data_IF_993119467338
#
_entry.id   IF_993119467338
#
_cell.length_a   1.000
_cell.length_b   1.000
_cell.length_c   1.000
_cell.angle_alpha   90.00
_cell.angle_beta   90.00
_cell.angle_gamma   90.00
#
_symmetry.space_group_name_H-M   'P 1'
#
loop_
_entity.id
_entity.type
_entity.pdbx_description
1 polymer ?
#
# COMPACT_ATOMS: atom_id res chain seq x y z
N UNK A 1 -17.54 -17.49 39.86
CA UNK A 1 -17.14 -16.64 38.82
C UNK A 1 -16.82 -17.80 37.63
N UNK A 2 -17.65 -17.17 36.20
CA UNK A 2 -17.51 -18.03 34.77
C UNK A 2 -16.34 -18.45 34.57
N UNK A 3 -15.98 -20.04 34.21
CA UNK A 3 -14.89 -20.33 33.63
C UNK A 3 -14.28 -19.35 32.55
N UNK A 4 -14.96 -19.03 31.40
CA UNK A 4 -14.74 -18.09 30.40
C UNK A 4 -14.51 -16.47 31.48
N UNK A 5 -14.44 -15.78 32.31
CA UNK A 5 -13.44 -14.92 32.57
C UNK A 5 -12.51 -15.52 33.39
N UNK A 6 -12.34 -16.64 34.16
CA UNK A 6 -11.10 -16.96 34.20
C UNK A 6 -9.78 -17.19 33.28
N UNK A 7 -9.96 -17.95 31.82
CA UNK A 7 -9.64 -18.32 30.73
C UNK A 7 -8.93 -16.64 30.37
N UNK A 8 -9.93 -15.63 30.43
CA UNK A 8 -9.59 -14.38 29.54
C UNK A 8 -8.48 -13.84 30.86
N UNK A 9 -8.98 -13.53 31.59
CA UNK A 9 -7.26 -13.59 32.91
C UNK A 9 -6.07 -13.84 32.48
N UNK A 10 -6.13 -14.82 32.58
CA UNK A 10 -5.19 -16.00 32.15
C UNK A 10 -4.59 -15.77 31.33
N UNK A 11 -5.19 -15.45 30.06
CA UNK A 11 -4.90 -14.46 28.75
C UNK A 11 -4.32 -12.90 29.04
N UNK A 12 -5.06 -12.23 29.47
CA UNK A 12 -4.14 -11.21 29.83
C UNK A 12 -3.27 -11.21 30.52
N UNK A 13 -2.95 -11.96 31.89
CA UNK A 13 -1.53 -11.99 32.17
C UNK A 13 -0.87 -12.52 31.26
N UNK A 14 -0.99 -13.63 30.48
CA UNK A 14 0.02 -13.83 29.17
C UNK A 14 0.58 -12.93 28.39
N UNK A 15 -0.35 -12.45 28.31
CA UNK A 15 -0.10 -11.22 27.13
C UNK A 15 0.39 -9.99 27.93
N UNK A 16 0.45 -9.74 28.96
CA UNK A 16 0.88 -8.76 29.70
C UNK A 16 2.71 -9.04 30.06
N UNK A 17 2.65 -10.01 30.51
CA UNK A 17 3.98 -10.92 30.45
C UNK A 17 5.39 -11.06 29.54
N UNK A 18 4.16 -11.11 28.38
CA UNK A 18 5.29 -10.77 26.99
C UNK A 18 5.45 -9.36 26.99
N UNK A 19 4.66 -8.77 27.04
CA UNK A 19 4.96 -6.91 27.54
C UNK A 19 6.66 -6.97 28.09
N UNK A 20 7.00 -7.41 28.62
CA UNK A 20 8.20 -7.23 29.87
C UNK A 20 9.62 -7.92 29.06
N UNK A 21 9.64 -7.83 27.95
CA UNK A 21 10.81 -7.98 27.02
C UNK A 21 11.58 -9.06 27.62
N UNK A 22 11.20 -10.25 27.40
CA UNK A 22 11.87 -11.61 27.30
C UNK A 22 12.95 -12.12 26.26
N UNK A 23 13.56 -12.95 26.60
CA UNK A 23 14.63 -13.46 25.49
C UNK A 23 14.13 -14.52 24.51
N UNK A 24 14.47 -14.53 23.30
CA UNK A 24 13.75 -15.14 22.27
C UNK A 24 13.88 -16.92 22.46
N UNK A 25 14.64 -17.71 23.04
CA UNK A 25 14.59 -18.97 23.62
C UNK A 25 13.54 -19.04 24.41
N UNK A 26 13.04 -18.20 25.49
CA UNK A 26 12.20 -18.26 26.48
C UNK A 26 10.89 -17.99 25.28
N UNK A 27 10.64 -17.48 24.66
CA UNK A 27 9.76 -17.27 23.34
C UNK A 27 9.42 -18.30 23.04
N UNK A 28 10.08 -19.46 22.53
CA UNK A 28 9.80 -20.81 22.02
C UNK A 28 8.93 -22.22 22.74
N UNK A 29 9.61 -21.64 24.78
CA UNK A 29 9.19 -22.51 25.72
C UNK A 29 7.91 -21.72 25.94
N UNK A 30 7.58 -20.78 25.92
CA UNK A 30 6.01 -19.70 26.13
C UNK A 30 5.13 -20.07 25.20
N UNK A 31 5.87 -20.04 23.84
CA UNK A 31 4.57 -20.31 22.85
C UNK A 31 4.20 -21.62 22.84
N UNK A 32 5.08 -22.62 23.47
CA UNK A 32 4.18 -24.25 24.06
C UNK A 32 3.39 -24.01 25.07
N UNK A 33 3.71 -23.33 25.94
CA UNK A 33 2.59 -22.82 27.28
C UNK A 33 1.56 -22.11 26.54
N UNK A 34 1.99 -21.55 25.55
CA UNK A 34 0.62 -20.57 25.15
C UNK A 34 -0.48 -21.50 24.65
N UNK A 35 0.08 -22.15 23.68
CA UNK A 35 -0.41 -23.28 22.46
C UNK A 35 -1.15 -24.18 23.76
N UNK A 36 -0.46 -24.34 24.50
CA UNK A 36 -1.43 -25.67 25.49
C UNK A 36 -2.44 -24.66 26.41
N UNK A 37 -2.00 -23.81 26.40
CA UNK A 37 -3.05 -22.52 27.14
C UNK A 37 -4.64 -22.45 26.49
N UNK A 38 -4.26 -22.28 24.97
CA UNK A 38 -5.10 -22.14 24.31
C UNK A 38 -5.81 -23.40 23.41
N UNK A 39 -5.17 -24.34 24.10
CA UNK A 39 -6.03 -25.46 23.84
C UNK A 39 -7.06 -25.51 23.83
N UNK A 40 -8.61 -24.94 23.54
CA UNK A 40 -9.78 -25.03 23.66
C UNK A 40 -10.45 -23.40 24.80
N UNK A 41 -9.54 -22.63 23.68
CA UNK A 41 -9.86 -21.13 23.38
C UNK A 41 -10.29 -20.92 22.90
N UNK A 42 -11.37 -20.84 21.92
CA UNK A 42 -11.69 -20.41 20.82
C UNK A 42 -11.46 -18.71 20.19
N UNK A 43 -11.14 -18.59 18.96
CA UNK A 43 -10.48 -17.15 18.69
C UNK A 43 -11.74 -16.11 18.84
N UNK A 44 -12.74 -16.13 19.33
CA UNK A 44 -13.93 -15.52 19.92
C UNK A 44 -13.39 -14.90 21.21
N UNK A 45 -12.82 -15.80 22.33
CA UNK A 45 -12.56 -15.53 23.21
C UNK A 45 -11.35 -14.69 23.49
N UNK A 46 -10.51 -14.93 22.49
CA UNK A 46 -9.08 -13.89 22.18
C UNK A 46 -9.34 -13.03 21.70
N UNK A 47 -10.38 -12.34 20.75
CA UNK A 47 -11.05 -10.87 20.78
C UNK A 47 -11.38 -10.78 21.50
N UNK A 48 -12.14 -10.68 22.73
CA UNK A 48 -13.25 -10.25 23.82
C UNK A 48 -11.46 -9.83 24.51
N UNK A 49 -10.45 -10.26 24.95
CA UNK A 49 -9.36 -10.29 25.91
C UNK A 49 -8.78 -9.09 25.19
N UNK A 50 -8.70 -8.99 23.83
CA UNK A 50 -7.74 -7.49 23.43
C UNK A 50 -8.97 -6.72 23.28
N UNK A 51 -10.21 -6.77 23.18
CA UNK A 51 -11.27 -5.54 23.24
C UNK A 51 -11.33 -4.90 24.62
N UNK A 52 -11.11 -5.75 25.68
CA UNK A 52 -10.88 -4.79 26.94
C UNK A 52 -9.46 -4.78 27.48
N UNK A 53 -8.41 -4.69 26.57
CA UNK A 53 -7.30 -4.38 26.66
C UNK A 53 -7.44 -2.91 25.58
N UNK A 54 -8.24 -2.81 24.88
CA UNK A 54 -7.90 -1.65 23.96
C UNK A 54 -9.04 -0.84 25.09
N UNK A 55 -10.69 -1.03 25.51
CA UNK A 55 -10.82 -0.39 26.85
C UNK A 55 -10.05 0.22 27.84
N UNK A 56 -9.20 -0.66 28.10
CA UNK A 56 -8.37 0.03 29.01
C UNK A 56 -7.19 0.62 28.68
N UNK A 57 -7.10 0.97 27.91
CA UNK A 57 -5.72 2.33 27.11
C UNK A 57 -4.83 1.40 26.51
N UNK A 58 -4.37 0.21 26.70
CA UNK A 58 -3.40 -0.39 25.96
C UNK A 58 -3.17 -0.22 24.83
N UNK A 59 -1.67 0.49 23.92
CA UNK A 59 -1.29 1.30 22.74
C UNK A 59 -1.31 0.25 22.17
N UNK A 60 -2.04 0.87 20.96
CA UNK A 60 -2.24 0.42 19.38
C UNK A 60 -1.36 -0.40 18.90
N UNK A 61 -0.21 -0.54 19.54
CA UNK A 61 1.22 -0.78 18.34
C UNK A 61 1.21 -1.99 19.41
N UNK A 62 0.65 -2.31 20.27
CA UNK A 62 0.85 -3.44 21.02
C UNK A 62 -0.11 -4.51 21.24
N UNK A 63 -1.37 -3.89 20.75
CA UNK A 63 -2.44 -4.90 20.60
C UNK A 63 -2.28 -5.26 19.37
N UNK A 64 -1.62 -4.79 18.27
CA UNK A 64 -1.20 -5.05 16.85
C UNK A 64 0.14 -6.37 17.25
N UNK A 65 0.60 -6.24 18.15
CA UNK A 65 1.89 -7.68 18.18
C UNK A 65 0.64 -9.13 18.95
N UNK A 66 -0.28 -9.00 19.51
CA UNK A 66 -1.55 -9.43 20.01
C UNK A 66 -2.04 -10.57 18.57
N UNK A 67 -2.26 -9.63 17.48
CA UNK A 67 -3.01 -9.75 16.40
C UNK A 67 -2.20 -10.85 15.70
N UNK A 68 -0.40 -10.51 15.52
CA UNK A 68 0.66 -11.31 15.46
C UNK A 68 0.53 -12.53 15.67
N UNK A 69 0.07 -12.89 16.92
CA UNK A 69 0.33 -13.95 17.95
C UNK A 69 -0.99 -14.68 17.57
N UNK A 70 -2.09 -14.19 17.20
CA UNK A 70 -3.47 -15.11 16.81
C UNK A 70 -3.58 -15.65 15.48
N UNK A 71 -3.29 -14.62 14.42
CA UNK A 71 -2.58 -14.87 13.21
C UNK A 71 -1.85 -16.66 12.85
N UNK A 72 -0.61 -16.40 13.79
CA UNK A 72 -0.23 -17.62 14.01
C UNK A 72 -1.06 -18.47 14.56
N UNK A 73 -1.96 -18.98 15.75
CA UNK A 73 -2.05 -19.98 16.21
C UNK A 73 -3.53 -20.14 15.22
N UNK A 74 -3.89 -19.57 14.36
CA UNK A 74 -5.31 -20.26 13.60
C UNK A 74 -4.35 -20.39 12.35
N UNK A 75 -3.48 -19.97 11.86
CA UNK A 75 -2.77 -20.06 10.48
C UNK A 75 -3.34 -21.45 10.23
N UNK A 76 -3.35 -22.70 10.34
CA UNK A 76 -3.92 -24.09 10.00
C UNK A 76 -5.34 -23.45 9.50
N UNK A 77 -6.03 -23.22 10.29
CA UNK A 77 -7.51 -23.17 10.17
C UNK A 77 -7.45 -22.20 9.30
N UNK A 78 -7.37 -21.09 8.68
CA UNK A 78 -7.16 -20.25 7.80
C UNK A 78 -7.06 -20.83 6.46
N UNK A 79 -5.98 -21.94 6.35
CA UNK A 79 -5.38 -22.40 4.94
C UNK A 79 -6.61 -22.92 4.48
N UNK A 80 -7.56 -23.34 4.60
CA UNK A 80 -8.70 -23.72 4.30
C UNK A 80 -9.86 -22.66 3.48
N UNK A 81 -9.13 -20.92 3.99
CA UNK A 81 -10.24 -19.84 2.92
C UNK A 81 -9.92 -19.94 2.26
N UNK A 82 -10.76 -19.88 1.19
CA UNK A 82 -10.13 -19.82 -0.47
C UNK A 82 -11.46 -18.58 -0.69
N UNK A 83 -11.09 -17.50 -1.83
CA UNK A 83 -12.03 -16.98 -2.59
C UNK A 83 -12.28 -17.17 -3.57
N UNK A 84 -13.98 -17.33 -3.10
CA UNK A 84 -15.21 -17.67 -3.76
C UNK A 84 -15.77 -16.92 -4.60
N UNK A 85 -16.12 -17.21 -6.45
CA UNK A 85 -16.94 -16.59 -6.90
C UNK A 85 -15.88 -15.39 -7.58
N UNK A 86 -14.67 -15.40 -7.76
CA UNK A 86 -13.45 -14.28 -8.27
C UNK A 86 -13.57 -14.69 -10.07
N UNK A 87 -14.13 -13.97 -10.62
CA UNK A 87 -13.98 -13.86 -11.97
C UNK A 87 -12.75 -13.53 -12.26
N UNK A 88 -12.33 -14.31 -13.94
CA UNK A 88 -10.72 -14.02 -14.30
C UNK A 88 -10.58 -12.81 -15.12
N UNK A 89 -8.99 -11.95 -14.55
CA UNK A 89 -9.25 -11.15 -14.95
C UNK A 89 -9.67 -9.51 -13.51
N UNK A 90 -10.34 -9.91 -12.89
CA UNK A 90 -10.60 -9.16 -12.00
C UNK A 90 -9.35 -8.55 -11.06
N UNK A 91 -9.51 -7.53 -10.39
CA UNK A 91 -8.00 -7.30 -9.76
C UNK A 91 -7.96 -7.76 -8.98
N UNK A 92 -8.93 -8.26 -7.85
CA UNK A 92 -8.51 -9.38 -6.86
C UNK A 92 -7.75 -10.85 -7.54
N UNK A 93 -8.53 -11.44 -8.86
CA UNK A 93 -7.82 -12.75 -9.84
C UNK A 93 -6.60 -12.59 -9.87
N UNK A 94 -6.12 -10.70 -10.43
CA UNK A 94 -4.42 -10.24 -10.73
C UNK A 94 -3.84 -10.60 -9.83
N UNK A 95 -3.95 -10.03 -8.47
CA UNK A 95 -3.69 -9.49 -7.13
C UNK A 95 -3.29 -11.08 -6.58
N UNK A 96 -4.22 -11.80 -6.67
CA UNK A 96 -3.61 -13.44 -5.93
C UNK A 96 -2.81 -14.35 -7.12
N UNK A 97 -2.96 -14.17 -8.77
CA UNK A 97 -1.77 -14.79 -9.38
C UNK A 97 -0.49 -14.11 -9.56
N UNK A 98 -0.17 -12.35 -8.45
CA UNK A 98 0.63 -11.47 -8.56
C UNK A 98 1.55 -12.64 -7.38
N UNK A 99 0.51 -12.56 -6.34
CA UNK A 99 1.04 -13.47 -4.75
C UNK A 99 1.46 -15.04 -5.13
N UNK A 100 0.55 -15.57 -6.31
CA UNK A 100 1.79 -17.02 -6.63
C UNK A 100 2.84 -16.71 -6.92
N UNK A 101 3.38 -15.58 -7.98
CA UNK A 101 4.32 -15.70 -8.66
C UNK A 101 5.45 -14.98 -7.27
N UNK A 102 5.18 -13.98 -7.05
CA UNK A 102 6.06 -13.30 -5.46
C UNK A 102 6.37 -15.22 -4.66
N UNK A 103 4.97 -16.00 -4.45
CA UNK A 103 5.47 -17.10 -3.35
C UNK A 103 6.25 -17.83 -3.88
N UNK A 104 6.42 -18.55 -5.38
CA UNK A 104 7.35 -19.37 -6.21
C UNK A 104 8.87 -18.46 -6.11
N UNK A 105 9.06 -17.18 -6.25
CA UNK A 105 10.24 -16.67 -5.84
C UNK A 105 10.49 -16.62 -4.20
N UNK A 106 10.05 -16.59 -3.66
CA UNK A 106 10.17 -16.66 -2.10
C UNK A 106 10.79 -18.20 -1.82
N UNK A 107 10.18 -19.19 -2.06
CA UNK A 107 10.62 -20.72 -2.02
C UNK A 107 11.63 -20.90 -3.25
N UNK A 108 11.91 -20.31 -4.34
CA UNK A 108 13.67 -20.20 -4.86
C UNK A 108 14.21 -19.74 -3.74
N UNK A 109 14.53 -18.53 -3.13
CA UNK A 109 14.92 -17.90 -2.57
C UNK A 109 15.41 -18.60 -1.20
N UNK A 110 13.84 -19.20 -0.71
CA UNK A 110 14.58 -20.34 0.87
C UNK A 110 15.39 -21.42 0.27
N UNK A 111 15.16 -22.09 -0.81
CA UNK A 111 15.86 -23.16 -1.28
C UNK A 111 17.64 -23.41 -1.51
N UNK A 112 17.96 -21.31 -2.71
CA UNK A 112 19.06 -21.00 -2.64
C UNK A 112 19.59 -20.98 -1.70
N UNK A 113 19.17 -20.19 -0.48
CA UNK A 113 19.21 -19.97 0.72
C UNK A 113 20.04 -21.37 1.44
N UNK A 114 19.18 -22.25 1.98
CA UNK A 114 19.72 -23.45 2.00
C UNK A 114 20.93 -24.43 1.59
N UNK A 115 21.02 -24.34 0.36
CA UNK A 115 21.65 -25.13 -0.32
C UNK A 115 23.09 -23.98 -0.46
N UNK A 116 23.27 -22.57 -0.41
CA UNK A 116 23.77 -21.62 0.11
C UNK A 116 24.82 -22.09 1.54
N UNK A 117 23.95 -22.16 2.33
CA UNK A 117 24.26 -22.45 4.22
C UNK A 117 25.21 -23.87 3.84
N UNK A 118 24.88 -25.14 3.44
CA UNK A 118 25.41 -26.17 3.26
C UNK A 118 27.05 -26.57 1.99
N UNK A 119 26.73 -25.03 1.37
CA UNK A 119 27.55 -24.99 -0.14
C UNK A 119 29.01 -25.15 0.16
N UNK A 120 30.05 -26.36 -0.36
CA UNK A 120 31.57 -26.62 -0.41
C UNK A 120 32.08 -25.26 -0.87
N UNK A 121 33.67 -25.02 -0.89
CA UNK A 121 33.90 -23.91 -1.00
C UNK A 121 34.15 -23.65 -2.65
N UNK A 122 33.82 -24.44 -3.48
CA UNK A 122 33.62 -24.50 -5.01
C UNK A 122 32.42 -24.03 -5.84
N UNK A 123 31.50 -24.16 -4.28
CA UNK A 123 29.94 -23.95 -5.10
C UNK A 123 29.26 -22.90 -4.76
N UNK A 124 29.82 -22.33 -3.33
CA UNK A 124 29.75 -20.76 -2.85
C UNK A 124 29.03 -20.25 -4.20
N UNK A 125 30.04 -19.42 -5.09
CA UNK A 125 29.49 -18.69 -5.78
C UNK A 125 28.47 -18.50 -6.89
N UNK A 126 28.55 -20.30 -7.49
CA UNK A 126 27.26 -20.67 -8.18
C UNK A 126 25.98 -20.56 -7.60
N UNK A 127 25.61 -20.51 -5.99
CA UNK A 127 24.50 -20.37 -5.23
C UNK A 127 24.35 -18.80 -4.95
N UNK A 128 25.23 -17.85 -5.14
CA UNK A 128 25.46 -16.64 -4.96
C UNK A 128 25.00 -16.20 -6.33
N UNK A 129 25.72 -16.49 -7.28
CA UNK A 129 24.77 -16.03 -8.51
C UNK A 129 23.08 -16.16 -8.87
N UNK A 130 22.76 -17.47 -8.43
CA UNK A 130 21.87 -18.07 -8.34
C UNK A 130 20.60 -17.35 -7.16
N UNK A 131 21.28 -16.97 -6.37
CA UNK A 131 20.25 -16.12 -5.37
C UNK A 131 20.21 -14.74 -5.74
N UNK A 132 21.34 -14.07 -6.41
CA UNK A 132 21.59 -12.71 -6.96
C UNK A 132 20.12 -12.79 -7.78
N UNK A 133 20.18 -13.54 -8.81
CA UNK A 133 19.11 -13.44 -9.66
C UNK A 133 18.30 -13.77 -9.06
N UNK A 134 17.40 -13.92 -8.30
CA UNK A 134 16.44 -14.32 -7.45
C UNK A 134 16.07 -13.09 -7.16
N UNK A 135 16.76 -12.46 -6.29
CA UNK A 135 16.69 -10.64 -5.87
C UNK A 135 16.89 -10.02 -6.22
N UNK A 136 17.46 -9.89 -7.83
CA UNK A 136 16.85 -9.09 -8.82
C UNK A 136 15.46 -9.31 -9.16
N UNK A 137 14.50 -10.41 -9.65
CA UNK A 137 13.50 -10.36 -9.89
C UNK A 137 12.41 -9.63 -8.54
N UNK A 138 13.17 -9.80 -7.84
CA UNK A 138 12.31 -9.23 -6.24
C UNK A 138 11.87 -7.41 -6.74
N UNK A 139 12.81 -6.90 -7.19
CA UNK A 139 12.74 -5.82 -7.65
C UNK A 139 11.14 -5.47 -8.22
N UNK A 140 10.50 -5.92 -9.19
CA UNK A 140 9.22 -5.76 -9.88
C UNK A 140 8.38 -5.70 -8.48
N UNK A 141 8.06 -6.06 -7.50
CA UNK A 141 7.04 -6.86 -6.80
C UNK A 141 6.87 -5.83 -6.06
N UNK A 142 7.60 -4.34 -5.68
CA UNK A 142 6.96 -2.88 -5.87
C UNK A 142 5.81 -2.88 -6.27
N UNK A 143 5.37 -3.12 -7.58
CA UNK A 143 4.20 -2.84 -8.64
C UNK A 143 3.40 -3.57 -7.88
N UNK A 144 2.96 -4.74 -6.84
CA UNK A 144 2.28 -5.53 -5.82
C UNK A 144 1.83 -4.46 -5.13
N UNK A 145 2.65 -4.14 -4.28
CA UNK A 145 2.58 -3.49 -2.73
C UNK A 145 2.02 -2.02 -3.21
N UNK A 146 2.68 -1.34 -4.28
CA UNK A 146 1.89 -0.11 -4.99
C UNK A 146 0.35 -0.22 -5.29
N UNK A 147 -0.04 -1.34 -6.28
CA UNK A 147 -1.52 -1.69 -5.87
C UNK A 147 -2.48 -1.97 -5.00
N UNK A 148 -1.71 -2.25 -3.94
CA UNK A 148 -2.44 -2.38 -2.29
C UNK A 148 -2.20 -1.51 -1.54
N UNK A 149 -1.10 -0.54 -1.72
CA UNK A 149 -1.50 0.31 -0.76
C UNK A 149 -1.89 1.48 -1.48
N UNK A 150 -1.63 1.77 -2.81
CA UNK A 150 -2.40 3.09 -3.47
C UNK A 150 -4.14 2.68 -3.72
N UNK A 151 -4.40 1.62 -4.01
CA UNK A 151 -5.53 1.68 -4.79
C UNK A 151 -6.75 0.46 -3.71
N UNK A 152 -5.91 -0.34 -2.91
CA UNK A 152 -7.15 -0.91 -1.97
C UNK A 152 -6.59 -0.29 -0.64
N UNK A 153 -6.13 0.57 -0.08
CA UNK A 153 -5.80 0.53 1.15
C UNK A 153 -6.65 1.68 1.32
N UNK A 154 -6.86 2.92 -0.06
CA UNK A 154 -7.85 3.74 0.73
C UNK A 154 -8.92 3.96 0.96
N UNK A 155 -9.53 2.73 0.34
CA UNK A 155 -11.09 2.55 0.48
C UNK A 155 -10.97 2.13 1.66
N UNK A 156 -10.27 1.25 2.21
CA UNK A 156 -10.34 0.55 3.96
C UNK A 156 -9.81 1.71 4.74
N UNK A 157 -9.36 2.45 4.93
CA UNK A 157 -9.07 3.77 4.98
C UNK A 157 -10.34 4.93 5.41
N UNK A 158 -11.21 4.96 4.25
CA UNK A 158 -12.41 5.63 4.06
C UNK A 158 -13.86 4.64 5.25
N UNK A 159 -13.08 3.79 5.62
CA UNK A 159 -14.35 3.06 6.49
C UNK A 159 -13.49 2.81 7.96
N UNK A 160 -12.31 3.72 7.82
CA UNK A 160 -11.78 3.63 9.36
C UNK A 160 -11.16 2.41 9.59
N UNK A 161 -10.36 1.88 8.87
CA UNK A 161 -9.91 0.28 8.93
C UNK A 161 -8.82 0.45 8.49
N UNK A 162 -7.80 1.76 9.66
CA UNK A 162 -6.15 2.30 9.41
C UNK A 162 -5.40 1.32 9.92
N UNK A 163 -5.28 0.83 11.26
CA UNK A 163 -4.29 -0.08 11.53
C UNK A 163 -4.23 -1.19 11.01
N UNK A 164 -4.94 -1.91 10.09
CA UNK A 164 -4.57 -3.33 9.22
C UNK A 164 -3.73 -2.62 8.10
N UNK A 165 -3.86 -1.12 7.52
CA UNK A 165 -3.61 -1.01 6.32
C UNK A 165 -1.97 -0.41 6.69
N UNK A 166 -1.78 -0.03 8.31
CA UNK A 166 -0.55 0.64 8.56
C UNK A 166 0.35 -0.47 8.86
N UNK A 167 -0.19 -1.80 9.09
CA UNK A 167 0.53 -2.64 9.95
C UNK A 167 1.28 -3.77 8.11
N UNK A 168 0.01 -3.46 7.77
CA UNK A 168 0.28 -4.56 6.22
C UNK A 168 1.89 -3.18 5.73
N UNK A 169 1.84 -2.46 5.25
CA UNK A 169 2.72 -1.01 4.76
C UNK A 169 4.01 -1.46 5.52
N UNK A 170 3.49 -0.77 6.68
CA UNK A 170 4.90 -1.08 8.26
C UNK A 170 5.73 -2.85 7.60
N UNK A 171 5.00 -3.76 7.21
CA UNK A 171 6.08 -4.90 6.91
C UNK A 171 6.32 -5.02 5.55
N UNK A 172 5.60 -4.87 4.35
CA UNK A 172 6.33 -4.46 3.52
C UNK A 172 6.92 -3.70 3.53
N UNK A 173 7.39 -2.42 3.73
CA UNK A 173 8.71 -1.72 4.20
C UNK A 173 9.33 -2.46 4.63
N UNK A 174 9.65 -3.63 6.09
CA UNK A 174 10.87 -3.84 6.25
C UNK A 174 11.43 -4.80 5.23
N UNK A 175 10.43 -5.57 4.54
CA UNK A 175 10.51 -6.72 3.49
C UNK A 175 11.49 -5.82 2.31
N UNK A 176 11.20 -4.69 2.09
CA UNK A 176 12.01 -3.88 1.05
C UNK A 176 13.24 -3.28 1.62
N UNK A 177 13.74 -3.44 2.94
CA UNK A 177 14.63 -2.73 3.35
C UNK A 177 15.47 -4.13 3.29
N UNK A 178 14.79 -5.33 3.51
CA UNK A 178 15.49 -6.21 3.98
C UNK A 178 16.20 -6.46 2.25
N UNK A 179 15.21 -6.97 1.64
CA UNK A 179 15.82 -6.85 0.26
C UNK A 179 16.93 -6.44 -0.55
N UNK A 180 17.01 -4.72 -0.14
CA UNK A 180 18.00 -4.04 -0.02
C UNK A 180 19.28 -4.37 0.38
N UNK A 181 19.09 -4.41 1.60
CA UNK A 181 20.50 -5.19 2.43
C UNK A 181 20.72 -6.16 1.74
N UNK A 182 20.03 -7.50 1.51
CA UNK A 182 20.66 -8.53 1.09
C UNK A 182 21.26 -8.42 -0.18
N UNK A 183 20.81 -7.56 -1.21
CA UNK A 183 21.09 -7.17 -2.73
C UNK A 183 22.88 -6.59 -2.26
N UNK A 184 22.57 -6.23 -1.60
CA UNK A 184 24.06 -4.87 -1.41
C UNK A 184 24.88 -5.98 -0.30
N UNK A 185 24.71 -7.07 0.30
CA UNK A 185 25.54 -8.16 0.78
C UNK A 185 25.93 -9.11 -0.07
N UNK A 186 25.07 -9.54 -1.02
CA UNK A 186 25.47 -10.33 -2.33
C UNK A 186 26.51 -9.63 -3.04
N UNK A 187 26.55 -8.33 -3.18
CA UNK A 187 27.55 -8.03 -4.08
C UNK A 187 28.91 -7.90 -3.22
N UNK A 188 28.87 -7.53 -2.12
CA UNK A 188 30.46 -7.95 -1.00
C UNK A 188 30.31 -9.87 -1.34
N UNK A 189 29.68 -10.90 -0.87
CA UNK A 189 29.69 -12.20 -1.05
C UNK A 189 30.31 -12.21 -2.15
N UNK A 190 30.21 -11.91 -3.47
CA UNK A 190 30.97 -11.95 -4.48
C UNK A 190 32.24 -11.48 -4.85
N UNK A 191 32.80 -11.07 -3.82
CA UNK A 191 34.22 -10.40 -3.66
C UNK A 191 35.07 -11.28 -2.45
N UNK A 192 34.07 -11.76 -1.55
CA UNK A 192 34.25 -12.26 -0.22
C UNK A 192 33.50 -13.89 -0.09
N UNK A 193 33.06 -14.23 -1.06
CA UNK A 193 32.20 -15.77 -0.70
C UNK A 193 32.73 -16.48 0.41
N UNK A 194 33.47 -16.67 0.86
CA UNK A 194 33.49 -17.41 2.07
C UNK A 194 33.21 -17.20 3.25
N UNK A 195 33.35 -15.31 3.50
CA UNK A 195 33.01 -14.64 4.61
C UNK A 195 31.82 -14.78 4.70
N UNK A 196 30.87 -14.10 3.68
CA UNK A 196 29.51 -13.65 3.69
C UNK A 196 28.84 -14.56 3.27
N UNK A 197 28.91 -15.72 2.92
CA UNK A 197 28.00 -16.87 2.73
C UNK A 197 26.69 -17.07 3.45
N UNK A 198 27.71 -17.97 4.54
CA UNK A 198 26.20 -18.03 5.75
C UNK A 198 25.40 -16.80 6.36
N UNK A 199 25.99 -15.72 6.57
CA UNK A 199 25.31 -14.48 6.55
C UNK A 199 24.16 -14.10 5.55
N UNK A 200 24.72 -14.21 4.41
CA UNK A 200 23.55 -13.94 3.15
C UNK A 200 22.75 -15.20 3.12
N UNK A 201 23.24 -16.84 3.34
CA UNK A 201 21.87 -17.42 3.99
C UNK A 201 21.10 -17.31 4.86
N UNK A 202 21.38 -16.82 5.72
CA UNK A 202 20.28 -17.04 7.37
C UNK A 202 19.78 -15.28 7.06
N UNK A 203 19.93 -14.42 6.06
CA UNK A 203 18.66 -13.26 5.54
C UNK A 203 18.14 -13.71 4.87
N UNK A 204 18.67 -14.35 3.77
CA UNK A 204 17.57 -14.91 2.41
C UNK A 204 16.81 -16.01 3.16
N UNK A 205 17.13 -16.87 4.18
CA UNK A 205 15.74 -17.48 4.64
C UNK A 205 14.84 -16.48 5.87
N UNK A 206 15.43 -15.75 5.99
CA UNK A 206 14.45 -14.85 7.18
C UNK A 206 14.05 -14.36 6.04
N UNK A 207 14.36 -13.76 5.03
CA UNK A 207 13.04 -12.66 3.99
C UNK A 207 12.51 -13.58 3.56
N UNK A 208 12.91 -14.86 2.60
CA UNK A 208 11.84 -15.60 2.25
C UNK A 208 10.81 -15.86 3.12
N UNK A 209 10.64 -15.89 4.52
CA UNK A 209 10.14 -16.61 5.57
C UNK A 209 8.56 -15.49 5.96
N UNK A 210 9.18 -14.15 5.52
CA UNK A 210 8.51 -13.11 6.00
C UNK A 210 7.56 -12.77 4.44
N UNK A 211 8.31 -12.75 3.37
CA UNK A 211 7.70 -12.58 2.30
C UNK A 211 6.38 -13.59 2.57
N UNK A 212 6.54 -14.91 2.55
CA UNK A 212 5.55 -15.90 2.83
C UNK A 212 4.50 -15.61 3.76
N UNK A 213 5.02 -15.31 4.88
CA UNK A 213 4.10 -14.44 5.84
C UNK A 213 3.23 -12.92 5.33
N UNK A 214 3.60 -12.35 4.52
CA UNK A 214 2.52 -11.47 3.99
C UNK A 214 1.78 -11.97 3.05
N UNK A 215 1.81 -12.29 1.99
CA UNK A 215 0.99 -13.31 1.36
C UNK A 215 0.37 -14.33 1.83
N UNK A 216 0.63 -14.69 3.14
CA UNK A 216 -0.50 -15.56 3.68
C UNK A 216 -1.31 -14.83 4.24
N UNK A 217 -1.27 -13.62 4.71
CA UNK A 217 -2.18 -12.43 5.22
C UNK A 217 -2.67 -11.88 4.29
N UNK A 218 -2.30 -11.34 2.97
CA UNK A 218 -2.77 -10.74 2.21
C UNK A 218 -4.05 -12.00 1.29
N UNK A 219 -3.65 -12.92 0.95
CA UNK A 219 -4.34 -14.11 0.63
C UNK A 219 -5.94 -14.76 1.69
N UNK A 220 -5.17 -14.49 2.55
CA UNK A 220 -6.48 -15.31 3.60
C UNK A 220 -7.32 -14.09 4.85
N UNK A 221 -6.45 -13.14 4.76
CA UNK A 221 -7.01 -11.82 5.59
C UNK A 221 -7.28 -11.06 4.70
N UNK A 222 -6.39 -10.37 4.21
CA UNK A 222 -7.03 -8.86 3.37
C UNK A 222 -7.71 -9.24 2.29
N UNK A 223 -7.77 -9.99 1.24
CA UNK A 223 -8.46 -10.44 -0.05
C UNK A 223 -9.75 -10.99 0.59
N UNK A 224 -10.16 -11.89 1.10
CA UNK A 224 -11.34 -12.07 1.72
C UNK A 224 -12.03 -11.18 1.99
N UNK A 225 -11.39 -10.02 2.89
CA UNK A 225 -11.89 -8.96 3.80
C UNK A 225 -12.17 -8.23 2.76
N UNK A 226 -11.47 -7.58 1.59
CA UNK A 226 -11.68 -6.21 0.60
C UNK A 226 -12.91 -7.31 -0.46
N UNK A 227 -13.08 -8.35 -0.46
CA UNK A 227 -13.83 -8.99 -1.45
C UNK A 227 -15.28 -9.15 -0.68
N UNK A 228 -15.37 -9.16 0.73
CA UNK A 228 -17.00 -8.42 1.11
C UNK A 228 -17.15 -7.42 1.11
N UNK A 229 -16.26 -6.49 1.54
CA UNK A 229 -16.87 -5.02 1.70
C UNK A 229 -16.47 -3.83 0.68
N UNK A 230 -16.11 -4.43 -0.64
CA UNK A 230 -15.86 -3.46 -1.62
C UNK A 230 -17.31 -3.84 -2.66
N UNK A 231 -17.32 -2.69 -3.45
CA UNK A 231 -18.75 -2.92 -4.67
C UNK A 231 -17.78 -3.16 -5.13
N UNK A 232 -18.67 -3.83 -7.02
CA UNK A 232 -18.13 -3.39 -7.64
C UNK A 232 -17.88 -2.29 -8.87
N UNK A 233 -18.25 -0.89 -8.28
CA UNK A 233 -17.97 0.13 -8.43
C UNK A 233 -16.28 0.90 -8.13
N UNK A 234 -16.44 0.09 -6.86
CA UNK A 234 -15.08 0.31 -5.82
C UNK A 234 -13.45 -0.52 -7.00
N UNK A 235 -13.95 -1.89 -7.17
CA UNK A 235 -13.41 -2.85 -8.18
C UNK A 235 -12.99 -1.65 -9.94
N UNK A 236 -14.23 -1.41 -10.09
CA UNK A 236 -14.01 -0.61 -11.50
C UNK A 236 -12.83 0.18 -11.62
N UNK A 237 -12.96 1.29 -10.12
CA UNK A 237 -12.21 1.99 -10.39
C UNK A 237 -10.74 1.72 -10.26
N UNK A 238 -10.56 0.38 -9.39
CA UNK A 238 -8.89 0.35 -9.12
C UNK A 238 -8.06 -0.68 -10.41
N UNK A 239 -9.28 -1.06 -11.18
CA UNK A 239 -9.09 -1.88 -12.14
C UNK A 239 -8.75 -1.08 -13.38
N UNK A 240 -9.17 0.54 -13.27
CA UNK A 240 -8.89 1.26 -13.95
C UNK A 240 -7.30 2.12 -13.84
N UNK A 241 -7.24 2.34 -12.66
CA UNK A 241 -5.73 2.61 -11.99
C UNK A 241 -4.98 2.13 -12.00
N UNK A 242 -5.04 0.15 -12.00
CA UNK A 242 -4.08 -0.59 -11.57
C UNK A 242 -3.35 -0.68 -12.86
N UNK A 243 -3.57 -0.27 -14.18
CA UNK A 243 -3.31 -0.22 -15.74
C UNK A 243 -1.90 0.65 -15.82
N UNK A 244 -2.30 1.55 -14.91
CA UNK A 244 -1.41 2.83 -15.12
C UNK A 244 -0.27 2.55 -13.99
N UNK A 245 -0.17 1.43 -12.97
CA UNK A 245 0.65 0.99 -11.70
C UNK A 245 1.48 -0.25 -12.64
N UNK A 246 0.97 -0.92 -13.39
CA UNK A 246 1.34 -2.00 -14.14
C UNK A 246 0.98 -3.59 -13.38
N UNK A 247 1.37 -4.63 -14.41
CA UNK A 247 1.40 -6.37 -13.49
C UNK A 247 2.61 -6.72 -13.69
N UNK A 248 2.39 -7.98 -12.80
CA UNK A 248 3.41 -9.29 -12.51
C UNK A 248 3.58 -9.99 -13.09
N UNK A 249 2.03 -10.46 -13.53
CA UNK A 249 1.37 -11.46 -14.54
C UNK A 249 0.86 -10.68 -15.80
N UNK A 250 0.49 -11.90 -16.87
CA UNK A 250 0.10 -11.86 -18.18
C UNK A 250 -1.28 -11.40 -17.88
N UNK A 251 -2.07 -10.27 -18.42
CA UNK A 251 -3.45 -10.35 -18.23
C UNK A 251 -3.97 -11.38 -19.37
N UNK A 252 -4.76 -12.73 -19.44
CA UNK A 252 -5.42 -13.41 -20.35
C UNK A 252 -6.44 -13.18 -20.81
N UNK A 253 -7.66 -12.48 -19.64
CA UNK A 253 -8.86 -12.11 -19.93
C UNK A 253 -9.26 -11.04 -19.49
N UNK A 254 -9.62 -10.06 -20.11
CA UNK A 254 -9.74 -8.75 -19.73
C UNK A 254 -11.07 -8.44 -19.06
N UNK A 255 -11.73 -8.19 -17.59
CA UNK A 255 -12.66 -7.92 -16.75
C UNK A 255 -12.94 -6.94 -17.35
N UNK A 256 -14.30 -6.78 -17.37
CA UNK A 256 -15.77 -5.55 -17.68
C UNK A 256 -16.16 -5.31 -16.53
N UNK A 257 -16.08 -4.38 -16.04
CA UNK A 257 -16.83 -4.13 -14.85
C UNK A 257 -18.51 -3.36 -15.80
N UNK A 258 -19.93 -3.61 -14.56
CA UNK A 258 -21.02 -3.81 -15.06
C UNK A 258 -21.04 -2.26 -14.13
N UNK A 259 -21.07 -1.78 -13.13
CA UNK A 259 -21.16 -0.76 -12.91
C UNK A 259 -20.03 0.91 -12.83
N UNK A 260 -20.15 1.50 -12.35
CA UNK A 260 -19.31 3.10 -13.05
C UNK A 260 -18.16 2.88 -11.84
N UNK A 261 -16.98 3.15 -12.76
CA UNK A 261 -16.09 3.65 -11.35
C UNK A 261 -16.33 4.25 -10.20
N UNK A 262 -16.34 4.17 -9.03
CA UNK A 262 -16.25 4.74 -7.78
C UNK A 262 -14.90 4.88 -7.17
N UNK A 263 -14.51 6.77 -6.88
CA UNK A 263 -13.16 6.81 -5.96
C UNK A 263 -13.22 6.77 -4.84
N UNK A 264 -12.15 6.47 -3.90
CA UNK A 264 -12.34 6.25 -2.68
C UNK A 264 -13.20 7.97 -1.92
N UNK A 265 -13.34 8.72 -2.35
CA UNK A 265 -13.84 9.88 -1.63
C UNK A 265 -15.78 9.96 -2.09
N UNK A 266 -15.99 9.07 -3.08
CA UNK A 266 -17.47 9.29 -3.36
C UNK A 266 -17.88 7.52 -2.59
N UNK A 267 -16.77 6.91 -2.10
CA UNK A 267 -17.89 5.77 -1.00
C UNK A 267 -18.08 6.75 0.17
N UNK A 268 -19.30 6.13 0.99
CA UNK A 268 -19.50 6.25 2.16
C UNK A 268 -18.79 6.14 3.56
N UNK A 269 -18.19 5.01 3.43
CA UNK A 269 -17.25 4.17 3.99
C UNK A 269 -17.89 3.56 5.38
N UNK A 270 -19.24 3.68 5.04
CA UNK A 270 -20.06 2.98 6.23
C UNK A 270 -20.13 1.85 5.64
N UNK A 271 -19.83 0.53 6.93
CA UNK A 271 -19.51 -0.61 7.13
C UNK A 271 -20.62 -1.49 7.78
N UNK A 272 -21.75 -2.03 6.82
CA UNK A 272 -22.98 -2.49 7.65
C UNK A 272 -22.68 -3.96 8.25
N UNK A 273 -23.58 -4.56 9.40
CA UNK A 273 -23.66 -5.19 10.23
C UNK A 273 -23.42 -6.62 9.62
N UNK A 274 -24.01 -7.06 8.54
CA UNK A 274 -23.95 -7.92 7.64
C UNK A 274 -22.74 -8.39 6.73
N UNK A 275 -21.45 -7.33 6.22
CA UNK A 275 -20.30 -6.78 5.82
C UNK A 275 -20.03 -7.35 6.83
N UNK A 276 -19.68 -6.98 8.15
CA UNK A 276 -18.70 -7.42 9.26
C UNK A 276 -19.15 -8.94 9.61
N UNK A 277 -20.33 -9.38 9.20
CA UNK A 277 -20.39 -10.85 9.71
C UNK A 277 -19.76 -11.66 8.38
N UNK A 278 -19.24 -11.20 7.41
CA UNK A 278 -18.50 -11.71 6.38
C UNK A 278 -17.07 -12.11 6.63
N UNK A 279 -16.31 -10.79 7.19
CA UNK A 279 -14.99 -10.65 7.33
C UNK A 279 -14.50 -11.55 8.26
N UNK A 280 -13.08 -12.03 7.65
CA UNK A 280 -12.49 -13.36 8.69
C UNK A 280 -12.20 -12.37 10.15
N UNK A 281 -12.23 -13.28 11.32
CA UNK A 281 -12.53 -12.93 12.70
C UNK A 281 -10.94 -11.86 12.68
N UNK A 282 -10.12 -12.17 12.42
CA UNK A 282 -9.36 -11.30 12.79
C UNK A 282 -8.81 -10.41 12.23
N UNK A 283 -9.67 -10.11 11.05
CA UNK A 283 -9.77 -8.69 10.51
C UNK A 283 -11.15 -7.60 10.79
N UNK A 284 -12.04 -8.20 11.57
CA UNK A 284 -13.38 -8.08 12.43
C UNK A 284 -12.44 -7.33 13.14
N UNK A 285 -11.48 -7.82 14.56
CA UNK A 285 -11.13 -7.76 15.53
C UNK A 285 -9.90 -6.05 15.12
N UNK A 286 -9.20 -6.00 14.07
CA UNK A 286 -8.68 -5.23 14.15
C UNK A 286 -9.00 -4.18 13.23
N UNK A 287 -9.72 -3.90 12.98
CA UNK A 287 -11.15 -3.04 11.67
C UNK A 287 -12.13 -2.55 13.04
N UNK A 288 -12.33 -3.29 14.23
CA UNK A 288 -13.77 -3.05 14.46
C UNK A 288 -12.76 -1.90 15.81
N UNK A 289 -11.50 -2.34 16.03
CA UNK A 289 -10.85 -1.02 17.16
C UNK A 289 -10.80 0.39 16.61
N UNK A 290 -10.89 0.22 15.17
CA UNK A 290 -10.96 2.03 14.75
C UNK A 290 -11.96 1.84 13.35
N UNK A 291 -13.26 1.56 13.68
CA UNK A 291 -14.66 1.36 13.07
C UNK A 291 -14.45 2.67 12.86
N UNK A 292 -14.91 3.77 12.49
CA UNK A 292 -15.03 5.26 12.30
C UNK A 292 -15.09 5.41 10.73
N UNK A 293 -15.98 5.34 9.72
CA UNK A 293 -15.78 6.31 8.41
C UNK A 293 -15.64 7.87 8.54
N UNK A 294 -14.00 7.63 7.34
CA UNK A 294 -14.05 9.26 7.03
C UNK A 294 -15.07 9.74 6.51
N UNK A 295 -15.83 10.56 6.98
CA UNK A 295 -16.89 11.10 6.15
C UNK A 295 -16.34 13.08 5.57
N UNK A 296 -14.94 13.14 5.19
CA UNK A 296 -14.55 13.91 4.65
C UNK A 296 -14.95 14.39 3.27
N UNK A 297 -15.42 15.37 2.52
CA UNK A 297 -15.83 15.38 1.43
C UNK A 297 -14.82 16.06 0.28
N UNK A 298 -13.99 15.74 -0.24
CA UNK A 298 -13.31 15.95 -1.06
C UNK A 298 -13.65 17.55 -2.09
N UNK A 299 -14.84 17.25 -2.58
CA UNK A 299 -15.33 18.61 -2.63
C UNK A 299 -16.46 19.45 -2.12
N UNK A 300 -15.82 20.85 -2.03
CA UNK A 300 -17.20 21.48 -1.57
C UNK A 300 -18.05 22.46 -2.53
N UNK A 301 -18.88 22.85 -2.14
CA UNK A 301 -19.45 24.10 -2.60
C UNK A 301 -18.88 25.19 -2.82
N UNK A 302 -18.56 25.20 -4.52
CA UNK A 302 -17.96 26.63 -5.22
C UNK A 302 -16.30 26.00 -5.74
N UNK A 303 -16.30 24.63 -5.40
CA UNK A 303 -14.90 24.27 -5.88
C UNK A 303 -14.76 24.32 -7.46
N UNK A 304 -13.95 24.55 -7.78
CA UNK A 304 -13.63 24.02 -9.24
C UNK A 304 -13.54 22.70 -9.50
N UNK A 305 -13.84 22.31 -10.60
CA UNK A 305 -13.28 20.76 -10.82
C UNK A 305 -12.58 20.51 -12.11
N UNK A 306 -11.88 19.93 -11.65
CA UNK A 306 -10.92 19.21 -12.67
C UNK A 306 -10.39 18.21 -12.91
N UNK A 307 -10.17 17.18 -13.86
CA UNK A 307 -9.46 16.00 -13.77
C UNK A 307 -9.03 14.85 -12.80
N UNK A 308 -7.83 16.04 -12.09
CA UNK A 308 -7.29 15.42 -11.35
C UNK A 308 -7.64 15.89 -9.29
N UNK A 309 -8.84 16.61 -9.29
CA UNK A 309 -9.58 16.89 -7.98
C UNK A 309 -10.24 18.22 -8.24
N UNK A 310 -10.39 18.89 -6.86
CA UNK A 310 -11.39 20.08 -6.77
C UNK A 310 -10.43 20.76 -5.95
N UNK A 311 -10.59 22.05 -6.45
CA UNK A 311 -9.79 23.53 -5.68
C UNK A 311 -10.56 24.55 -5.52
N UNK A 312 -10.49 25.40 -4.70
CA UNK A 312 -11.52 26.45 -4.92
C UNK A 312 -10.92 27.95 -5.31
N UNK A 313 -11.72 28.69 -5.82
CA UNK A 313 -10.47 30.28 -6.63
C UNK A 313 -9.66 30.44 -5.65
N UNK A 314 -9.80 30.68 -4.51
CA UNK A 314 -8.52 31.17 -3.42
C UNK A 314 -6.98 30.37 -3.74
N UNK A 315 -7.59 28.90 -3.65
CA UNK A 315 -6.59 28.27 -3.73
C UNK A 315 -5.52 28.27 -5.20
N UNK A 316 -6.45 27.97 -6.21
CA UNK A 316 -5.84 28.45 -7.42
C UNK A 316 -5.13 29.67 -7.53
N UNK A 317 -5.65 30.52 -6.96
CA UNK A 317 -4.96 32.13 -7.13
C UNK A 317 -3.78 32.54 -6.07
N UNK A 318 -3.61 30.95 -5.28
CA UNK A 318 -2.98 30.89 -3.90
C UNK A 318 -2.15 30.30 -5.38
N UNK A 319 -2.22 28.76 -5.29
CA UNK A 319 -0.85 28.21 -5.99
C UNK A 319 -0.01 29.07 -7.10
N UNK A 320 -1.07 29.59 -8.14
CA UNK A 320 -0.16 30.72 -9.39
C UNK A 320 0.44 31.73 -8.69
N UNK A 321 0.33 32.36 -7.47
CA UNK A 321 1.31 33.12 -6.62
C UNK A 321 2.14 32.63 -6.34
N UNK A 322 2.30 31.60 -5.50
CA UNK A 322 3.66 30.75 -5.25
C UNK A 322 4.33 29.91 -6.15
N UNK A 323 4.32 29.66 -7.57
CA UNK A 323 5.08 29.83 -8.73
C UNK A 323 6.50 30.33 -8.42
N UNK A 324 7.58 29.61 -9.21
CA UNK A 324 8.62 30.63 -9.35
C UNK A 324 8.68 31.18 -10.60
N UNK A 325 7.62 30.44 -11.45
CA UNK A 325 7.51 31.14 -12.79
C UNK A 325 6.51 32.19 -12.49
N UNK A 326 6.65 33.40 -13.62
CA UNK A 326 5.30 33.89 -14.03
C UNK A 326 4.61 33.78 -14.86
N UNK A 327 3.41 33.45 -15.13
CA UNK A 327 2.56 32.86 -16.14
C UNK A 327 1.64 34.29 -16.85
N UNK A 328 1.45 34.44 -18.32
CA UNK A 328 0.58 35.09 -18.79
C UNK A 328 0.03 34.39 -19.92
N UNK A 329 -0.93 33.96 -20.10
CA UNK A 329 -2.15 33.66 -20.78
C UNK A 329 -2.78 33.85 -21.70
N UNK A 330 -2.63 33.97 -23.20
CA UNK A 330 -3.44 34.70 -23.96
C UNK A 330 -4.20 33.30 -25.02
N UNK A 331 -4.75 33.90 -25.22
CA UNK A 331 -6.34 32.60 -25.74
C UNK A 331 -6.23 32.42 -26.81
N UNK A 332 -7.23 31.44 -27.70
CA UNK A 332 -7.45 31.20 -29.12
C UNK A 332 -7.17 32.81 -29.78
N UNK A 333 -8.22 33.85 -29.20
CA UNK A 333 -8.14 35.32 -29.92
C UNK A 333 -7.72 35.77 -29.85
N UNK A 334 -5.94 35.53 -29.27
CA UNK A 334 -4.50 36.24 -29.19
C UNK A 334 -4.69 37.27 -28.06
N UNK A 335 -5.40 37.08 -27.77
CA UNK A 335 -6.01 38.29 -26.08
C UNK A 335 -5.46 37.68 -25.17
N UNK A 336 -4.58 38.38 -23.97
CA UNK A 336 -4.26 38.37 -22.71
C UNK A 336 -5.48 38.11 -22.29
N UNK A 337 -5.53 36.80 -21.43
CA UNK A 337 -7.25 36.99 -20.43
C UNK A 337 -6.91 36.74 -18.96
N UNK A 338 -5.62 36.18 -18.85
CA UNK A 338 -5.05 35.73 -17.86
C UNK A 338 -3.51 36.37 -17.56
N UNK A 339 -2.95 36.72 -16.03
CA UNK A 339 -1.73 36.55 -15.65
C UNK A 339 -1.49 36.13 -14.28
N UNK A 340 -0.10 35.50 -13.57
CA UNK A 340 -0.11 35.06 -12.57
C UNK A 340 0.71 36.56 -12.03
N UNK A 341 0.83 36.86 -10.23
CA UNK A 341 1.13 37.45 -9.77
C UNK A 341 2.61 36.72 -8.45
N UNK A 342 3.98 35.99 -9.19
CA UNK A 342 4.48 35.97 -8.21
C UNK A 342 5.14 36.27 -7.20
N UNK A 343 4.75 35.62 -5.88
CA UNK A 343 5.98 36.35 -4.66
C UNK A 343 7.29 36.08 -4.49
N UNK A 344 8.03 35.02 -5.39
CA UNK A 344 9.03 34.68 -5.10
C UNK A 344 9.43 35.32 -6.26
N UNK A 345 9.30 35.64 -7.47
CA UNK A 345 10.10 36.13 -8.44
C UNK A 345 9.50 36.96 -9.16
N UNK A 346 9.62 38.32 -8.81
CA UNK A 346 8.88 39.73 -9.64
C UNK A 346 9.67 39.65 -10.96
N UNK A 347 9.00 39.22 -11.65
CA UNK A 347 9.31 39.13 -13.74
C UNK A 347 8.75 40.84 -13.95
N UNK A 348 8.60 40.85 -14.82
CA UNK A 348 8.07 41.68 -15.54
C UNK A 348 6.09 42.38 -14.94
N UNK A 349 6.73 43.53 -14.55
CA UNK A 349 5.51 43.96 -13.88
C UNK A 349 4.15 44.38 -15.06
N UNK A 350 3.11 43.39 -14.94
CA UNK A 350 2.29 43.52 -15.57
C UNK A 350 0.64 44.10 -14.81
N UNK A 351 -0.29 45.04 -15.44
CA UNK A 351 -1.22 45.74 -14.81
C UNK A 351 -2.36 45.03 -15.41
N UNK A 352 -3.73 45.40 -14.71
CA UNK A 352 -5.18 44.57 -14.82
C UNK A 352 -5.41 45.47 -16.29
N UNK A 353 -5.27 46.33 -16.85
CA UNK A 353 -5.44 47.11 -18.00
C UNK A 353 -5.16 46.14 -19.02
N UNK A 354 -4.02 44.83 -18.91
CA UNK A 354 -3.42 44.51 -20.47
C UNK A 354 -4.86 43.12 -20.20
N UNK A 355 -5.78 42.89 -19.36
CA UNK A 355 -6.51 42.12 -19.82
C UNK A 355 -7.34 41.97 -20.72
N UNK A 356 -7.66 41.43 -21.67
CA UNK A 356 -8.65 41.53 -22.94
C UNK A 356 -8.31 42.20 -23.80
N UNK A 357 -6.72 42.90 -23.76
CA UNK A 357 -5.76 43.14 -25.10
C UNK A 357 -5.19 42.18 -26.23
N UNK A 358 -4.83 42.68 -27.39
CA UNK A 358 -4.73 42.05 -28.10
C UNK A 358 -2.89 41.75 -27.42
N UNK A 359 -2.39 40.47 -27.67
CA UNK A 359 -0.88 40.27 -27.62
C UNK A 359 0.23 40.79 -28.10
N UNK A 360 -0.03 40.76 -29.33
CA UNK A 360 1.05 41.77 -30.34
C UNK A 360 1.00 43.19 -30.12
N UNK A 361 -0.18 43.87 -29.70
CA UNK A 361 0.06 44.89 -28.73
C UNK A 361 0.29 45.17 -27.68
N UNK A 362 0.97 44.41 -27.53
CA UNK A 362 1.69 44.38 -25.40
C UNK A 362 2.92 45.01 -25.46
N UNK A 363 3.31 44.58 -26.24
CA UNK A 363 4.93 45.09 -27.12
C UNK A 363 5.15 46.33 -28.05
N UNK A 364 6.23 47.02 -27.75
CA UNK A 364 6.57 48.09 -28.60
C UNK A 364 6.36 47.94 -30.16
N UNK A 365 6.36 48.58 -31.10
CA UNK A 365 5.61 48.52 -32.60
C UNK A 365 7.09 47.29 -33.23
N UNK A 366 8.01 48.19 -33.46
CA UNK A 366 9.38 46.93 -33.44
C UNK A 366 9.16 45.56 -33.21
N UNK A 367 9.16 45.16 -32.00
CA UNK A 367 8.55 44.02 -31.76
C UNK A 367 7.30 42.96 -32.40
N UNK A 368 6.55 43.89 -32.71
CA UNK A 368 5.50 42.98 -33.16
C UNK A 368 5.30 42.02 -34.52
N UNK A 369 6.46 42.32 -35.29
CA UNK A 369 6.22 41.31 -36.44
C UNK A 369 6.77 40.03 -35.70
N UNK A 370 7.84 39.83 -34.66
CA UNK A 370 8.53 39.29 -34.18
C UNK A 370 7.55 38.37 -33.37
N UNK A 371 6.43 38.93 -32.98
CA UNK A 371 5.80 37.97 -32.07
C UNK A 371 4.10 37.51 -32.46
N UNK A 372 4.13 38.60 -33.82
CA UNK A 372 2.99 37.67 -34.89
C UNK A 372 4.01 36.67 -35.43
N UNK A 373 4.98 36.07 -36.13
CA UNK A 373 5.36 35.22 -36.26
C UNK A 373 5.33 34.23 -35.38
N UNK A 374 6.10 34.46 -34.43
CA UNK A 374 6.14 33.43 -32.90
C UNK A 374 4.75 32.69 -32.77
N UNK A 375 3.71 33.89 -32.79
CA UNK A 375 2.26 33.06 -32.46
C UNK A 375 1.86 32.55 -33.86
N UNK A 376 1.77 32.94 -35.25
CA UNK A 376 1.93 31.99 -36.45
C UNK A 376 2.37 30.80 -35.91
N UNK A 377 3.31 30.33 -36.04
CA UNK A 377 4.53 29.55 -36.02
C UNK A 377 3.56 28.19 -34.99
N UNK A 378 3.22 28.42 -33.31
CA UNK A 378 2.76 27.73 -32.50
C UNK A 378 1.30 27.56 -32.87
N UNK A 379 0.48 28.20 -33.29
CA UNK A 379 -0.80 27.78 -33.76
C UNK A 379 -0.59 26.62 -35.17
N UNK A 380 0.36 26.97 -36.55
CA UNK A 380 0.46 26.13 -37.19
C UNK A 380 1.24 24.71 -36.54
N UNK A 381 1.45 24.64 -35.66
CA UNK A 381 2.46 23.54 -34.93
C UNK A 381 3.84 23.25 -35.83
N UNK A 382 4.30 24.39 -35.92
CA UNK A 382 5.37 24.39 -36.49
C UNK A 382 6.54 24.88 -35.23
N UNK A 383 6.21 24.90 -34.05
CA UNK A 383 7.05 25.12 -32.98
C UNK A 383 7.23 24.17 -32.20
#
# INVERSE_FOLDING_TARGET
MSIKREKIEILKDILMELHRGTPVEELKRRKRRFRDALEGISSLEISLAEQELIKEGVPISEILKLCDLHVELIRDLLRSTELKDVPKGHPLDLLSKENERIYRLAEALNTYAEALSRAGPNEIINYLKATSEVVAEFRRFRLHYRKIQMLIFPYLERRGIISVTRVLWGREDQVILKLRELATLIEKGMSDPSTYAKNIAEKAKDLSKDISDLIFREEKILFPSVQALFSEGEWAAIHEEAKRIGYLVPIEVKWTPKAKPMLPHEVSGIVTPEQVERLPQEFRFAAMATLAPDTYQAKSEGDLEFDTGFLSKDEVEAIFRHLPIELTYANANDRVVFFSKSVLRRGFARTKTIIGRRFGYCHPPRLENFIRNAVNELKSGKA
#
